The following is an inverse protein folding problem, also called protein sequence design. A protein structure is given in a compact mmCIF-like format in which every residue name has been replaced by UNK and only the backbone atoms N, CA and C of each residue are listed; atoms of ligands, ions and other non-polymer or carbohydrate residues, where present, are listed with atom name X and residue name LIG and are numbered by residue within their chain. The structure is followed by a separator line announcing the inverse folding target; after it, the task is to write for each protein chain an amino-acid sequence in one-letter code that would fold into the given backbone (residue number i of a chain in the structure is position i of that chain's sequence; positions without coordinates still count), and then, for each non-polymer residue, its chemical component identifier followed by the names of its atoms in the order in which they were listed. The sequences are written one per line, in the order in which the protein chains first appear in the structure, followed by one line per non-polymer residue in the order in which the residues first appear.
data_IF_369482716993
#
_entry.id   IF_369482716993
#
_cell.length_a   1.000
_cell.length_b   1.000
_cell.length_c   1.000
_cell.angle_alpha   90.00
_cell.angle_beta   90.00
_cell.angle_gamma   90.00
#
_symmetry.space_group_name_H-M   'P 1'
#
loop_
_entity.id
_entity.type
_entity.pdbx_description
1 polymer ?
#
# COMPACT_ATOMS: atom_id res chain seq x y z
N UNK A 1 31.76 -53.34 -16.94
CA UNK A 1 30.65 -52.72 -15.46
C UNK A 1 30.44 -51.21 -16.09
N UNK A 2 29.70 -51.05 -16.69
CA UNK A 2 28.91 -49.13 -17.63
C UNK A 2 28.18 -49.05 -16.40
N UNK A 3 28.64 -47.69 -15.65
CA UNK A 3 27.69 -46.94 -16.06
C UNK A 3 28.08 -45.21 -16.17
N UNK A 4 26.75 -44.95 -16.99
CA UNK A 4 27.08 -43.62 -17.65
C UNK A 4 26.83 -42.33 -17.02
N UNK A 5 28.18 -41.31 -17.24
CA UNK A 5 27.20 -39.74 -16.45
C UNK A 5 26.19 -39.82 -17.59
N UNK A 6 25.14 -38.69 -16.72
CA UNK A 6 23.83 -38.62 -17.22
C UNK A 6 23.08 -37.86 -15.99
N UNK A 7 23.31 -36.32 -17.03
CA UNK A 7 22.61 -35.17 -16.76
C UNK A 7 22.08 -34.60 -15.22
N UNK A 8 21.94 -33.39 -15.11
CA UNK A 8 20.54 -32.14 -14.98
C UNK A 8 21.57 -31.25 -14.77
N UNK A 9 21.40 -30.19 -16.45
CA UNK A 9 21.41 -28.63 -16.28
C UNK A 9 20.40 -28.20 -15.73
N UNK A 10 20.33 -27.56 -14.42
CA UNK A 10 19.08 -26.44 -14.25
C UNK A 10 19.42 -25.10 -14.89
N UNK A 11 18.59 -25.47 -15.66
CA UNK A 11 18.41 -24.35 -16.51
C UNK A 11 16.76 -24.32 -15.87
N UNK A 12 16.35 -23.42 -15.13
CA UNK A 12 14.98 -22.33 -15.12
C UNK A 12 14.95 -21.11 -15.53
N UNK A 13 14.43 -21.06 -16.56
CA UNK A 13 14.31 -19.62 -16.22
C UNK A 13 13.84 -18.44 -14.98
N UNK A 14 14.32 -17.46 -15.71
CA UNK A 14 13.63 -16.50 -14.79
C UNK A 14 11.87 -15.87 -15.61
N UNK A 15 11.17 -16.82 -15.24
CA UNK A 15 9.63 -16.45 -16.08
C UNK A 15 9.10 -15.49 -15.17
N UNK A 16 8.61 -14.55 -15.30
CA UNK A 16 8.27 -12.90 -14.82
C UNK A 16 7.04 -13.71 -14.22
N UNK A 17 7.39 -14.44 -12.77
CA UNK A 17 7.27 -14.40 -11.53
C UNK A 17 5.98 -13.49 -11.56
N UNK A 18 4.33 -13.49 -11.81
CA UNK A 18 3.52 -12.92 -11.52
C UNK A 18 3.72 -12.40 -9.75
N UNK A 19 3.83 -11.79 -9.17
CA UNK A 19 3.82 -11.46 -7.48
C UNK A 19 2.52 -12.14 -7.24
N UNK A 20 2.84 -13.44 -6.31
CA UNK A 20 1.57 -14.02 -5.48
C UNK A 20 0.77 -12.77 -5.09
N UNK A 21 -0.78 -13.26 -5.35
CA UNK A 21 -1.71 -12.55 -4.67
C UNK A 21 -1.25 -11.28 -3.02
N UNK A 22 -0.79 -10.14 -3.27
CA UNK A 22 -0.63 -9.61 -1.94
C UNK A 22 -1.70 -9.71 -0.60
N UNK A 23 -1.10 -10.38 0.07
CA UNK A 23 -2.30 -10.19 1.28
C UNK A 23 -3.04 -8.85 1.26
N UNK A 24 -4.15 -8.97 1.80
CA UNK A 24 -4.53 -7.52 2.39
C UNK A 24 -3.59 -6.73 3.98
N UNK A 25 -3.11 -7.39 4.57
CA UNK A 25 -2.38 -7.00 5.85
C UNK A 25 -1.25 -6.46 5.10
N UNK A 26 -0.34 -7.14 4.04
CA UNK A 26 0.49 -6.86 3.66
C UNK A 26 1.17 -5.67 2.46
N UNK A 27 -0.10 -5.54 1.47
CA UNK A 27 -0.78 -4.63 1.18
C UNK A 27 -0.27 -3.48 1.42
N UNK A 28 -1.43 -3.06 2.68
CA UNK A 28 -0.71 -2.20 3.59
C UNK A 28 0.10 -1.66 4.04
N UNK A 29 1.01 -2.86 4.44
CA UNK A 29 2.24 -2.51 5.03
C UNK A 29 3.66 -2.56 4.08
N UNK A 30 3.69 -3.19 2.27
CA UNK A 30 4.29 -2.21 1.46
C UNK A 30 3.65 -0.61 1.40
N UNK A 31 2.37 -0.63 1.10
CA UNK A 31 2.02 0.33 0.74
C UNK A 31 3.05 1.94 2.22
N UNK A 32 2.55 1.56 3.23
CA UNK A 32 3.42 2.64 4.98
C UNK A 32 4.77 2.51 4.57
N UNK A 33 5.69 1.36 3.99
CA UNK A 33 6.88 1.01 3.68
C UNK A 33 7.54 2.17 3.10
N UNK A 34 6.37 2.11 2.04
CA UNK A 34 7.32 2.97 0.61
C UNK A 34 6.60 4.63 0.82
N UNK A 35 5.51 4.86 1.95
CA UNK A 35 5.49 6.50 2.04
C UNK A 35 6.32 6.87 3.06
N UNK A 36 6.85 6.22 3.92
CA UNK A 36 8.10 6.22 4.64
C UNK A 36 9.55 6.50 3.98
N UNK A 37 9.77 5.89 2.95
CA UNK A 37 10.75 6.05 2.25
C UNK A 37 10.68 7.15 1.07
N UNK A 38 9.71 7.51 1.13
CA UNK A 38 9.34 8.79 0.19
C UNK A 38 9.32 8.21 -1.36
N UNK A 39 8.83 6.92 -1.48
CA UNK A 39 8.71 6.21 -2.52
C UNK A 39 7.40 6.04 -3.76
N UNK A 40 7.51 7.48 -4.67
CA UNK A 40 6.36 7.53 -5.57
C UNK A 40 5.99 6.63 -6.30
N UNK A 41 7.15 5.76 -6.53
CA UNK A 41 6.86 4.94 -7.88
C UNK A 41 5.93 3.43 -7.23
N UNK A 42 6.84 2.95 -5.81
CA UNK A 42 5.95 1.74 -5.46
C UNK A 42 4.75 2.16 -4.77
N UNK A 43 4.81 3.76 -4.40
CA UNK A 43 3.08 3.89 -3.81
C UNK A 43 2.11 3.35 -5.03
N UNK A 44 2.95 4.19 -6.25
CA UNK A 44 1.33 4.04 -7.40
C UNK A 44 1.36 2.51 -7.64
N UNK A 45 2.24 1.56 -7.38
CA UNK A 45 1.65 0.31 -7.76
C UNK A 45 1.09 -0.17 -6.81
N UNK A 46 0.74 0.49 -5.44
CA UNK A 46 -0.36 -0.09 -4.33
C UNK A 46 -1.54 0.51 -4.16
N UNK A 47 -1.57 2.03 -4.90
CA UNK A 47 -2.62 2.76 -5.01
C UNK A 47 -3.78 2.51 -6.04
N UNK A 48 -5.07 2.73 -5.64
CA UNK A 48 -5.97 2.26 -6.71
C UNK A 48 -7.27 2.19 -6.29
N UNK A 49 -8.22 1.82 -6.81
CA UNK A 49 -9.48 0.73 -6.72
C UNK A 49 -9.76 0.01 -7.02
N UNK A 50 -11.06 -0.53 -7.15
CA UNK A 50 -11.73 -1.87 -7.49
C UNK A 50 -11.37 -1.94 -8.75
N UNK A 51 -11.17 -0.53 -9.69
CA UNK A 51 -10.91 -0.92 -11.42
C UNK A 51 -9.06 -1.87 -11.46
N UNK A 52 -8.51 -1.73 -10.65
CA UNK A 52 -6.65 -1.58 -10.46
C UNK A 52 -6.22 -0.48 -10.12
N UNK A 53 -4.31 -0.20 -10.49
CA UNK A 53 -4.13 0.73 -10.35
C UNK A 53 -4.06 2.09 -11.10
N UNK A 54 -4.55 3.14 -10.07
CA UNK A 54 -4.40 4.03 -10.98
C UNK A 54 -3.74 5.11 -12.14
N UNK A 55 -2.63 3.73 -12.25
CA UNK A 55 -1.79 4.39 -13.64
C UNK A 55 -2.00 3.93 -14.91
N UNK A 56 -3.12 2.92 -14.79
CA UNK A 56 -3.78 2.55 -15.72
C UNK A 56 -4.84 3.55 -16.49
N UNK A 57 -5.52 4.25 -15.49
CA UNK A 57 -5.89 5.31 -16.28
C UNK A 57 -6.30 6.46 -15.70
N UNK A 58 -5.42 7.31 -14.76
CA UNK A 58 -5.33 8.54 -14.43
C UNK A 58 -3.91 9.44 -14.57
N UNK A 59 -4.34 10.51 -15.21
CA UNK A 59 -2.69 11.25 -15.73
C UNK A 59 -1.64 11.12 -14.98
N UNK A 60 -0.42 10.82 -15.19
CA UNK A 60 0.71 10.99 -15.01
C UNK A 60 1.29 12.01 -13.91
N UNK A 61 0.99 13.21 -14.34
CA UNK A 61 1.05 14.54 -13.15
C UNK A 61 0.07 14.56 -12.35
N UNK A 62 -1.20 14.26 -12.55
CA UNK A 62 -2.25 14.01 -11.64
C UNK A 62 -1.78 13.09 -10.28
N UNK A 63 -1.57 11.95 -10.76
CA UNK A 63 -1.46 10.92 -9.87
C UNK A 63 -0.46 11.31 -9.32
N UNK A 64 1.33 11.67 -9.53
CA UNK A 64 2.10 12.17 -9.14
C UNK A 64 1.87 13.27 -8.10
N UNK A 65 0.74 14.12 -8.29
CA UNK A 65 -0.02 15.15 -7.15
C UNK A 65 -0.69 14.37 -6.00
N UNK A 66 -1.62 13.46 -6.42
CA UNK A 66 -2.20 12.63 -5.13
C UNK A 66 -1.29 11.90 -4.05
N UNK A 67 -0.34 11.51 -5.27
CA UNK A 67 0.09 10.47 -4.43
C UNK A 67 1.84 11.38 -3.54
N UNK A 68 1.97 12.34 -3.87
CA UNK A 68 2.39 13.46 -3.26
C UNK A 68 1.74 13.70 -1.76
N UNK A 69 0.41 14.66 -1.77
CA UNK A 69 -0.36 14.80 -1.07
C UNK A 69 -0.55 13.40 0.57
N UNK A 70 -0.73 12.46 -0.61
CA UNK A 70 -0.83 11.00 0.44
C UNK A 70 0.46 10.74 1.19
N UNK A 71 1.61 10.99 0.45
CA UNK A 71 3.13 10.76 1.07
C UNK A 71 3.32 11.51 2.12
N UNK A 72 2.82 13.19 1.53
CA UNK A 72 2.82 14.07 2.89
C UNK A 72 2.13 13.89 4.22
N UNK A 73 1.15 13.43 4.14
CA UNK A 73 0.15 13.05 4.91
C UNK A 73 0.21 12.31 5.93
N UNK A 74 0.68 11.16 5.54
CA UNK A 74 1.01 9.49 5.71
C UNK A 74 2.56 9.26 6.41
N UNK A 75 3.47 10.35 6.17
CA UNK A 75 4.54 10.28 6.17
C UNK A 75 4.48 10.01 7.91
N UNK A 76 5.39 8.97 8.07
CA UNK A 76 5.67 8.59 9.73
C UNK A 76 7.24 8.13 10.35
N UNK A 77 7.57 8.12 11.56
CA UNK A 77 8.58 7.56 11.83
C UNK A 77 8.28 6.03 11.92
N UNK A 78 7.01 6.09 12.91
CA UNK A 78 6.72 4.80 12.96
C UNK A 78 4.83 4.68 12.86
N UNK A 79 4.41 3.35 13.00
CA UNK A 79 2.88 3.42 13.08
C UNK A 79 2.72 2.07 13.16
N UNK A 80 1.30 1.70 14.11
CA UNK A 80 0.61 0.69 14.12
C UNK A 80 -0.50 0.49 14.04
N UNK A 81 -0.77 -0.60 13.56
CA UNK A 81 -2.48 -1.10 12.84
C UNK A 81 -3.06 -1.17 14.45
N UNK A 82 -4.36 -0.73 15.06
CA UNK A 82 -4.64 -0.86 16.01
C UNK A 82 -6.22 -1.28 16.16
N UNK A 83 -6.96 -1.31 15.05
CA UNK A 83 -8.34 -1.75 14.12
C UNK A 83 -7.99 -2.29 12.95
N UNK A 84 -8.74 -3.60 12.53
CA UNK A 84 -8.83 -3.95 11.49
C UNK A 84 -8.58 -5.12 10.88
N UNK A 85 -8.95 -5.82 9.86
CA UNK A 85 -9.80 -5.00 9.22
C UNK A 85 -11.07 -5.19 9.02
N UNK A 86 -11.75 -4.17 9.14
CA UNK A 86 -13.03 -3.77 8.99
C UNK A 86 -13.69 -3.82 7.78
N UNK A 87 -14.96 -4.14 7.46
CA UNK A 87 -15.94 -3.75 6.51
C UNK A 87 -16.26 -2.57 6.54
N UNK A 88 -16.36 -2.30 5.08
CA UNK A 88 -16.92 -0.75 4.90
C UNK A 88 -18.45 -1.74 4.50
N UNK A 89 -20.10 -0.62 5.05
CA UNK A 89 -20.95 -0.99 4.97
C UNK A 89 -21.48 -0.63 2.81
N UNK A 90 -21.97 -1.73 3.09
CA UNK A 90 -22.21 -1.67 0.91
C UNK A 90 -21.52 -1.89 0.18
N UNK A 91 -19.87 -2.23 0.36
CA UNK A 91 -18.57 -2.52 -0.07
C UNK A 91 -17.84 -3.43 0.36
N UNK A 92 -18.13 -4.80 -0.51
CA UNK A 92 -18.05 -5.72 0.55
C UNK A 92 -16.44 -6.19 -0.58
N UNK A 93 -15.97 -5.57 -1.08
CA UNK A 93 -14.55 -5.15 -1.84
C UNK A 93 -13.33 -4.37 -1.02
N UNK A 94 -14.28 -3.36 -0.16
CA UNK A 94 -13.35 -2.86 0.73
C UNK A 94 -13.11 -2.97 1.94
N UNK A 95 -12.06 -2.98 2.74
CA UNK A 95 -11.62 -3.01 4.21
C UNK A 95 -10.58 -2.13 4.46
N UNK A 96 -11.30 -1.14 5.51
CA UNK A 96 -10.94 -0.28 6.60
C UNK A 96 -9.69 -0.86 7.28
N UNK A 97 -8.29 -0.24 7.89
CA UNK A 97 -7.75 -0.18 9.22
C UNK A 97 -7.69 0.88 9.91
N UNK A 98 -7.88 0.62 10.89
CA UNK A 98 -7.42 1.79 11.95
C UNK A 98 -5.82 2.05 12.17
N UNK A 99 -4.85 3.16 11.83
CA UNK A 99 -3.54 2.87 11.39
C UNK A 99 -3.18 4.25 12.47
N UNK A 100 -2.49 3.91 13.68
CA UNK A 100 -1.53 4.97 14.49
C UNK A 100 -0.49 5.43 13.36
N UNK A 101 -0.62 6.53 13.51
CA UNK A 101 0.72 7.14 12.87
C UNK A 101 1.55 8.15 13.93
N UNK A 102 2.98 7.40 13.56
CA UNK A 102 3.92 8.12 14.82
C UNK A 102 4.45 9.25 14.11
N UNK A 103 4.34 10.79 14.16
CA UNK A 103 5.01 11.76 13.59
C UNK A 103 6.41 11.67 14.14
N UNK A 104 7.26 12.68 13.24
CA UNK A 104 8.34 13.02 13.86
C UNK A 104 8.00 14.39 14.74
N UNK A 105 7.16 15.16 14.58
CA UNK A 105 7.19 15.39 16.19
C UNK A 105 6.37 15.21 16.99
N UNK A 106 6.48 13.96 17.62
CA UNK A 106 6.20 13.14 18.82
C UNK A 106 4.71 12.64 18.54
N UNK A 107 3.95 13.61 17.61
CA UNK A 107 2.41 13.21 17.65
C UNK A 107 2.17 12.39 17.41
N UNK A 108 0.96 11.73 17.69
CA UNK A 108 0.48 10.36 17.66
C UNK A 108 -1.15 10.79 16.48
N UNK A 109 -1.37 10.32 15.96
CA UNK A 109 -2.83 10.44 14.91
C UNK A 109 -3.15 8.68 14.39
N UNK A 110 -4.61 8.51 14.89
CA UNK A 110 -5.19 7.50 13.79
C UNK A 110 -5.72 8.12 12.44
N UNK A 111 -5.25 7.09 11.68
CA UNK A 111 -5.71 7.06 10.20
C UNK A 111 -6.56 5.97 10.15
N UNK A 112 -7.81 6.36 9.25
CA UNK A 112 -8.62 5.27 8.36
C UNK A 112 -8.21 4.94 6.95
N UNK A 113 -7.22 4.01 6.86
CA UNK A 113 -7.13 3.64 5.48
C UNK A 113 -7.65 2.29 4.74
N UNK A 114 -8.30 3.06 3.79
CA UNK A 114 -9.36 1.87 3.22
C UNK A 114 -8.61 1.55 2.02
N UNK A 115 -8.44 -0.16 1.85
CA UNK A 115 -8.08 -0.84 0.62
C UNK A 115 -8.95 -1.78 -0.25
N UNK A 116 -9.16 -1.61 -1.11
CA UNK A 116 -9.96 -2.10 -2.13
C UNK A 116 -8.94 -3.72 -2.88
N UNK A 117 -9.98 -4.72 -2.67
CA UNK A 117 -10.19 -5.75 -3.65
C UNK A 117 -10.34 -5.31 -5.10
N UNK A 118 -9.00 -5.05 -6.07
CA UNK A 118 -9.31 -4.98 -8.03
C UNK A 118 -9.49 -6.48 -7.94
N UNK A 119 -9.86 -6.07 -9.61
CA UNK A 119 -10.63 -7.05 -10.51
C UNK A 119 -9.40 -8.01 -11.02
N UNK A 120 -8.15 -7.30 -10.43
CA UNK A 120 -6.64 -8.42 -10.71
C UNK A 120 -6.28 -9.31 -10.27
N UNK A 121 -7.11 -9.13 -8.60
CA UNK A 121 -7.35 -10.14 -7.60
C UNK A 121 -5.68 -8.77 -6.17
N UNK A 122 -5.25 -8.23 -6.49
CA UNK A 122 -4.48 -7.17 -5.61
C UNK A 122 -5.40 -6.39 -4.72
N UNK A 123 -4.83 -6.21 -3.61
CA UNK A 123 -5.63 -4.93 -2.52
C UNK A 123 -4.80 -3.58 -3.10
N UNK A 124 -5.48 -2.88 -3.08
CA UNK A 124 -4.80 -1.78 -2.93
C UNK A 124 -5.71 -0.83 -2.22
N UNK A 125 -4.09 0.22 -2.01
CA UNK A 125 -4.98 1.44 -0.99
C UNK A 125 -5.68 2.22 -2.03
N UNK A 126 -6.46 2.36 -1.01
CA UNK A 126 -7.76 4.01 -2.39
C UNK A 126 -7.55 5.43 -0.98
N UNK A 127 -7.01 5.17 0.33
CA UNK A 127 -6.54 6.58 0.37
C UNK A 127 -6.90 6.59 2.07
N UNK A 128 -7.31 7.41 2.61
CA UNK A 128 -7.97 8.11 3.87
C UNK A 128 -8.87 8.96 3.83
N UNK A 129 -9.56 9.38 4.79
CA UNK A 129 -10.25 10.45 4.75
C UNK A 129 -8.97 11.55 5.16
N UNK A 130 -8.45 12.70 4.47
CA UNK A 130 -7.65 13.85 4.79
C UNK A 130 -7.97 14.82 6.17
N UNK A 131 -9.27 14.90 6.31
CA UNK A 131 -9.52 15.85 7.33
C UNK A 131 -9.38 15.36 8.51
N UNK A 132 -9.51 14.00 8.48
CA UNK A 132 -9.57 13.23 9.96
C UNK A 132 -7.80 13.22 10.41
N UNK A 133 -7.01 13.36 9.19
CA UNK A 133 -5.57 13.02 9.48
C UNK A 133 -4.69 14.33 10.63
N UNK A 134 -5.57 15.65 10.42
CA UNK A 134 -5.06 16.71 10.62
C UNK A 134 -4.19 17.38 9.64
N UNK A 135 -3.73 18.53 9.43
CA UNK A 135 -2.66 19.15 8.76
C UNK A 135 -0.89 18.58 10.12
N UNK A 136 -0.42 18.14 8.26
CA UNK A 136 0.49 17.44 9.00
C UNK A 136 2.20 18.38 9.40
N UNK A 137 1.87 19.53 9.23
CA UNK A 137 2.18 20.84 9.40
C UNK A 137 2.25 21.74 10.79
N UNK A 138 0.57 21.25 11.50
CA UNK A 138 0.67 21.87 12.46
C UNK A 138 0.98 20.85 13.59
N UNK A 139 1.40 21.66 14.88
CA UNK A 139 1.83 21.06 16.07
C UNK A 139 0.20 20.53 16.53
N UNK A 140 0.74 19.06 17.46
CA UNK A 140 -0.61 18.21 17.38
C UNK A 140 -1.05 19.53 19.21
N UNK A 141 -2.62 19.88 18.90
CA UNK A 141 -3.06 20.27 20.17
C UNK A 141 -2.87 19.26 20.97
N UNK A 142 -2.07 19.67 22.23
CA UNK A 142 -2.56 18.86 23.61
C UNK A 142 -3.57 18.98 23.81
#
# INVERSE_FOLDING_TARGET
MLVALGALACGGGRGSQTPAPQSLPESLAQFMSAVKANDLEHMKALWGTERGPASGWMKSEELKQRLTVLQIYLNHVGYRVIEGPLPVASKDERRVFRVELQRATSCTVVVPIELAHAKDGRWLVVGTDLAAVGNPSEPCKR
#
